data_IF_346426436359
#
_entry.id   IF_346426436359
#
_cell.length_a   1.000
_cell.length_b   1.000
_cell.length_c   1.000
_cell.angle_alpha   90.00
_cell.angle_beta   90.00
_cell.angle_gamma   90.00
#
_symmetry.space_group_name_H-M   'P 1'
#
loop_
_entity.id
_entity.type
_entity.pdbx_description
1 polymer ?
#
# COMPACT_ATOMS: atom_id res chain seq x y z
N UNK A 1 -3.69 32.59 20.11
CA UNK A 1 -3.56 32.17 19.05
C UNK A 1 -1.73 32.34 18.95
N UNK A 2 -1.11 31.34 18.74
CA UNK A 2 0.13 30.79 18.57
C UNK A 2 0.04 30.92 17.49
N UNK A 3 1.77 31.29 17.11
CA UNK A 3 2.25 31.32 15.41
C UNK A 3 2.30 30.44 15.04
N UNK A 4 2.57 30.49 13.74
CA UNK A 4 2.92 29.62 12.39
C UNK A 4 4.05 28.40 12.23
N UNK A 5 4.79 28.91 13.69
CA UNK A 5 5.99 28.33 14.30
C UNK A 5 5.77 27.38 15.27
N UNK A 6 4.47 27.29 16.25
CA UNK A 6 4.03 26.50 16.74
C UNK A 6 3.92 25.11 16.44
N UNK A 7 4.53 24.07 17.39
CA UNK A 7 4.06 22.78 17.00
C UNK A 7 3.16 22.58 16.80
N UNK A 8 2.00 22.87 18.04
CA UNK A 8 1.06 22.19 18.09
C UNK A 8 -0.23 22.11 16.93
N UNK A 9 0.64 23.40 15.84
CA UNK A 9 -1.10 23.07 14.95
C UNK A 9 -1.00 21.94 13.71
N UNK A 10 0.42 21.84 13.65
CA UNK A 10 0.79 20.83 12.87
C UNK A 10 0.39 19.29 13.49
N UNK A 11 0.27 18.75 14.93
CA UNK A 11 -0.55 18.16 15.58
C UNK A 11 -1.80 18.21 15.60
N UNK A 12 -2.28 19.34 15.37
CA UNK A 12 -3.94 19.38 15.41
C UNK A 12 -4.22 19.13 14.02
N UNK A 13 -3.99 19.43 12.66
CA UNK A 13 -4.16 19.20 11.51
C UNK A 13 -3.57 17.75 11.09
N UNK A 14 -2.47 17.52 11.76
CA UNK A 14 -2.40 15.97 11.17
C UNK A 14 -3.64 14.90 11.59
N UNK A 15 -4.31 14.80 13.15
CA UNK A 15 -5.33 14.87 13.78
C UNK A 15 -6.82 14.91 13.10
N UNK A 16 -6.74 16.07 12.32
CA UNK A 16 -8.02 16.40 11.48
C UNK A 16 -7.69 15.53 10.19
N UNK A 17 -6.89 15.43 9.44
CA UNK A 17 -6.60 14.61 8.52
C UNK A 17 -6.84 12.86 9.02
N UNK A 18 -6.60 12.64 9.73
CA UNK A 18 -6.61 11.45 10.20
C UNK A 18 -7.99 11.11 10.65
N UNK A 19 -8.54 11.80 11.43
CA UNK A 19 -9.91 11.75 11.67
C UNK A 19 -11.16 11.79 10.34
N UNK A 20 -10.57 12.56 9.45
CA UNK A 20 -11.34 12.57 8.46
C UNK A 20 -11.19 11.37 7.70
N UNK A 21 -9.93 10.49 7.10
CA UNK A 21 -9.56 9.93 6.44
C UNK A 21 -10.14 8.46 7.43
N UNK A 22 -10.80 8.36 8.83
CA UNK A 22 -11.26 7.11 8.97
C UNK A 22 -12.67 7.16 9.13
N UNK A 23 -13.41 8.63 8.45
CA UNK A 23 -14.83 8.52 8.38
C UNK A 23 -15.17 9.19 7.21
N UNK A 24 -14.55 9.79 6.46
CA UNK A 24 -15.05 10.00 4.80
C UNK A 24 -14.25 8.82 3.65
N UNK A 25 -15.49 8.49 3.40
CA UNK A 25 -15.35 7.05 2.48
C UNK A 25 -14.56 6.84 1.36
N UNK A 26 -13.55 6.73 1.24
CA UNK A 26 -12.94 6.24 -0.12
C UNK A 26 -14.05 5.15 -1.46
N UNK A 27 -14.54 5.01 -0.89
CA UNK A 27 -15.59 3.57 -1.72
C UNK A 27 -16.03 3.70 -3.10
N UNK A 28 -16.32 5.03 -3.18
CA UNK A 28 -16.18 5.43 -4.85
C UNK A 28 -15.14 4.98 -5.71
N UNK A 29 -14.00 6.13 -5.44
CA UNK A 29 -12.89 6.08 -6.00
C UNK A 29 -12.06 5.06 -6.18
N UNK A 30 -12.35 3.87 -5.07
CA UNK A 30 -11.58 2.29 -4.61
C UNK A 30 -12.75 1.34 -5.92
N UNK A 31 -13.82 1.89 -5.96
CA UNK A 31 -14.47 0.79 -6.80
C UNK A 31 -14.37 0.81 -8.08
N UNK A 32 -13.27 2.44 -8.93
CA UNK A 32 -13.46 2.86 -9.86
C UNK A 32 -11.81 2.04 -9.90
N UNK A 33 -10.73 2.17 -9.32
CA UNK A 33 -9.11 1.15 -9.09
C UNK A 33 -9.72 0.01 -9.22
N UNK A 34 -10.46 -0.90 -8.48
CA UNK A 34 -10.77 -2.35 -8.44
C UNK A 34 -11.01 -2.24 -9.87
N UNK A 35 -12.40 -1.60 -10.46
CA UNK A 35 -12.52 -2.27 -11.90
C UNK A 35 -11.67 -2.14 -12.81
N UNK A 36 -10.59 -1.30 -13.07
CA UNK A 36 -9.77 -1.44 -14.05
C UNK A 36 -8.70 -2.23 -13.60
N UNK A 37 -8.43 -2.39 -11.87
CA UNK A 37 -7.46 -3.30 -11.92
C UNK A 37 -7.74 -4.68 -11.90
N UNK A 38 -8.72 -5.39 -11.78
CA UNK A 38 -9.11 -6.83 -12.27
C UNK A 38 -8.86 -6.69 -13.61
N UNK A 39 -9.51 -5.89 -14.36
CA UNK A 39 -9.21 -5.95 -15.99
C UNK A 39 -7.75 -6.14 -16.19
N UNK A 40 -6.80 -5.49 -15.42
CA UNK A 40 -5.78 -5.69 -15.86
C UNK A 40 -4.77 -6.92 -15.08
N UNK A 41 -5.39 -7.46 -14.09
CA UNK A 41 -4.93 -8.49 -13.37
C UNK A 41 -5.30 -9.89 -14.26
N UNK A 42 -6.64 -10.02 -14.74
CA UNK A 42 -7.17 -10.96 -15.78
C UNK A 42 -6.43 -10.80 -16.71
N UNK A 43 -5.75 -9.93 -17.61
CA UNK A 43 -4.74 -9.81 -18.52
C UNK A 43 -3.10 -10.23 -18.45
N UNK A 44 -2.86 -10.21 -17.33
CA UNK A 44 -1.83 -10.75 -16.56
C UNK A 44 -1.96 -12.45 -15.72
N UNK A 45 -3.03 -13.07 -16.37
CA UNK A 45 -3.27 -14.09 -16.59
C UNK A 45 -3.91 -14.60 -15.49
N UNK A 46 -4.50 -13.92 -14.19
CA UNK A 46 -4.59 -14.16 -12.90
C UNK A 46 -6.41 -14.27 -13.18
N UNK A 47 -6.87 -15.48 -13.33
CA UNK A 47 -8.51 -15.92 -13.76
C UNK A 47 -9.14 -16.27 -12.60
N UNK A 48 -7.76 -17.06 -11.31
CA UNK A 48 -8.38 -17.64 -10.37
C UNK A 48 -7.36 -18.25 -9.11
N UNK A 49 -7.42 -17.75 -8.34
CA UNK A 49 -6.47 -18.74 -7.25
C UNK A 49 -7.08 -18.29 -5.71
N UNK A 50 -6.52 -17.82 -4.78
CA UNK A 50 -6.70 -17.20 -3.60
C UNK A 50 -6.23 -16.08 -3.81
N UNK A 51 -7.08 -15.01 -2.66
CA UNK A 51 -6.74 -13.67 -2.63
C UNK A 51 -6.59 -13.16 -1.50
N UNK A 52 -5.80 -12.82 -1.10
CA UNK A 52 -5.50 -11.84 0.46
C UNK A 52 -5.73 -9.83 -0.01
N UNK A 53 -6.92 -9.39 1.02
CA UNK A 53 -6.83 -8.45 0.51
C UNK A 53 -6.98 -7.38 2.05
N UNK A 54 -6.00 -6.43 2.10
CA UNK A 54 -5.57 -5.78 3.57
C UNK A 54 -5.72 -4.61 3.11
N UNK A 55 -5.75 -4.14 4.12
CA UNK A 55 -5.94 -2.16 4.08
C UNK A 55 -7.28 -1.71 4.35
N UNK A 56 -7.27 -0.64 3.87
CA UNK A 56 -8.63 0.10 3.17
C UNK A 56 -9.54 -0.57 2.37
N UNK A 57 -11.10 -0.16 2.57
CA UNK A 57 -12.21 -1.03 1.85
C UNK A 57 -11.87 -2.39 1.15
N UNK A 58 -11.60 -3.64 1.95
CA UNK A 58 -10.85 -4.73 1.21
C UNK A 58 -11.75 -5.31 0.63
N UNK A 59 -13.49 -5.08 1.33
CA UNK A 59 -14.38 -5.69 0.41
C UNK A 59 -14.62 -5.03 -0.88
N UNK A 60 -13.93 -3.87 -1.40
CA UNK A 60 -14.09 -2.97 -2.57
C UNK A 60 -13.02 -3.77 -3.43
N UNK A 61 -11.58 -3.95 -2.69
CA UNK A 61 -10.50 -4.21 -3.92
C UNK A 61 -10.66 -5.78 -4.27
N UNK A 62 -11.39 -6.60 -3.00
CA UNK A 62 -12.00 -7.58 -3.60
C UNK A 62 -13.12 -7.99 -4.42
N UNK A 63 -13.36 -6.61 -5.38
CA UNK A 63 -14.44 -7.02 -6.75
C UNK A 63 -15.93 -7.01 -5.96
N UNK A 64 -16.31 -7.27 -4.48
CA UNK A 64 -17.40 -8.01 -4.06
C UNK A 64 -18.23 -7.63 -4.19
N UNK A 65 -19.47 -8.00 -4.40
CA UNK A 65 -20.38 -7.25 -4.86
C UNK A 65 -21.26 -6.41 -3.79
N UNK A 66 -21.13 -6.88 -2.77
CA UNK A 66 -21.97 -6.22 -1.59
C UNK A 66 -20.79 -5.12 -0.73
N UNK A 67 -19.73 -5.04 -1.17
CA UNK A 67 -18.75 -4.27 -0.85
C UNK A 67 -19.52 -2.45 -0.31
N UNK A 68 -19.66 -2.55 0.83
CA UNK A 68 -20.65 -1.52 1.90
C UNK A 68 -19.47 -1.27 3.12
N UNK A 69 -19.21 0.02 3.59
CA UNK A 69 -18.84 0.05 4.44
C UNK A 69 -17.54 0.90 4.14
N UNK A 70 -16.97 1.44 5.14
CA UNK A 70 -15.22 2.15 4.45
C UNK A 70 -14.62 1.29 6.41
N UNK A 71 -13.21 1.64 5.80
CA UNK A 71 -12.11 1.60 7.07
C UNK A 71 -11.40 0.37 6.58
N UNK A 72 -10.51 -0.07 7.51
CA UNK A 72 -9.18 -1.16 7.57
C UNK A 72 -9.71 -2.64 8.10
N UNK A 73 -9.24 -3.20 6.95
CA UNK A 73 -9.40 -5.12 7.73
C UNK A 73 -8.79 -5.72 6.89
N UNK A 74 -8.74 -7.41 6.91
CA UNK A 74 -7.43 -8.62 6.57
C UNK A 74 -8.48 -9.31 5.85
N UNK A 75 -8.72 -9.44 4.42
CA UNK A 75 -9.95 -10.18 4.36
C UNK A 75 -9.55 -11.73 3.37
N UNK A 76 -9.85 -12.55 3.46
CA UNK A 76 -9.30 -13.51 2.36
C UNK A 76 -10.13 -14.15 1.34
N UNK A 77 -10.39 -14.54 0.10
CA UNK A 77 -11.33 -15.09 -0.83
C UNK A 77 -10.71 -16.47 -1.19
N UNK A 78 -11.45 -17.36 -2.17
CA UNK A 78 -10.84 -18.00 -3.25
C UNK A 78 -12.06 -17.54 -4.02
N UNK A 79 -11.19 -17.01 -5.20
CA UNK A 79 -11.78 -15.97 -6.70
C UNK A 79 -11.47 -17.28 -7.52
N UNK A 80 -12.61 -17.70 -7.95
CA UNK A 80 -13.02 -18.04 -9.56
C UNK A 80 -12.52 -17.11 -11.08
N UNK A 81 -12.61 -18.11 -12.08
CA UNK A 81 -12.83 -17.30 -13.21
C UNK A 81 -14.21 -16.76 -13.51
N UNK A 82 -15.58 -17.59 -13.22
CA UNK A 82 -16.63 -17.04 -13.00
C UNK A 82 -16.97 -16.33 -11.93
N UNK A 83 -16.38 -17.00 -10.52
CA UNK A 83 -16.57 -15.99 -9.06
C UNK A 83 -15.99 -14.81 -8.70
N UNK A 84 -16.06 -13.87 -9.66
CA UNK A 84 -15.76 -12.23 -9.64
C UNK A 84 -17.21 -11.59 -8.80
N UNK A 85 -18.41 -12.19 -8.68
CA UNK A 85 -19.51 -11.65 -8.06
C UNK A 85 -20.13 -13.28 -6.70
N UNK A 86 -20.06 -12.41 -5.61
CA UNK A 86 -20.25 -13.14 -4.39
C UNK A 86 -20.13 -14.67 -3.84
N UNK A 87 -18.68 -14.55 -4.19
CA UNK A 87 -17.52 -15.39 -3.05
C UNK A 87 -18.04 -15.25 -2.02
N UNK A 88 -17.51 -16.70 -1.18
CA UNK A 88 -17.17 -16.49 0.71
C UNK A 88 -16.14 -15.93 0.78
N UNK A 89 -16.38 -14.95 1.78
CA UNK A 89 -15.01 -14.13 2.26
C UNK A 89 -14.74 -14.19 3.62
N UNK A 90 -13.73 -14.36 4.17
CA UNK A 90 -13.13 -14.48 5.78
C UNK A 90 -12.57 -13.32 6.40
N UNK A 91 -12.87 -13.06 7.37
CA UNK A 91 -12.27 -11.88 8.27
C UNK A 91 -10.71 -13.09 8.76
N UNK A 92 -9.35 -11.69 8.55
CA UNK A 92 -8.44 -12.67 9.42
C UNK A 92 -7.79 -11.56 10.35
N UNK A 93 -6.76 -11.68 11.04
CA UNK A 93 -5.79 -11.23 11.75
C UNK A 93 -4.59 -11.12 11.10
N UNK A 94 -3.81 -9.96 10.37
CA UNK A 94 -3.10 -9.82 9.13
C UNK A 94 -1.51 -10.59 9.85
N UNK A 95 -1.23 -10.25 11.03
CA UNK A 95 -0.50 -11.41 11.83
C UNK A 95 -0.65 -12.61 11.83
N UNK A 96 -1.50 -13.16 12.06
CA UNK A 96 -1.90 -14.90 11.84
C UNK A 96 -1.96 -15.22 11.18
N UNK A 97 -1.79 -14.71 10.00
CA UNK A 97 -1.45 -15.00 8.51
C UNK A 97 -0.15 -15.33 8.00
N UNK A 98 -0.31 -16.99 8.16
CA UNK A 98 1.07 -17.58 7.81
C UNK A 98 1.19 -18.17 6.23
N UNK A 99 -0.01 -18.29 5.35
CA UNK A 99 0.14 -18.80 4.01
C UNK A 99 0.26 -18.18 2.87
N UNK A 100 0.74 -18.81 2.09
CA UNK A 100 1.01 -17.59 0.62
C UNK A 100 -0.24 -17.75 -0.27
N UNK A 101 -0.60 -16.68 -0.88
CA UNK A 101 -1.45 -16.03 -1.63
C UNK A 101 -1.05 -15.87 -2.97
N UNK A 102 -2.26 -16.28 -3.99
CA UNK A 102 -2.00 -15.99 -5.93
C UNK A 102 -2.28 -14.47 -5.92
N UNK A 103 -2.90 -13.71 -5.34
CA UNK A 103 -3.02 -12.45 -5.22
C UNK A 103 -2.91 -11.57 -3.78
N UNK A 104 -1.74 -10.99 -3.51
CA UNK A 104 -2.39 -10.18 -2.28
C UNK A 104 -2.40 -8.36 -2.50
N UNK A 105 -3.43 -7.88 -2.14
CA UNK A 105 -3.92 -6.51 -2.00
C UNK A 105 -3.67 -5.73 -0.74
N UNK A 106 -2.46 -4.43 -0.69
CA UNK A 106 -2.66 -4.02 0.16
C UNK A 106 -2.84 -2.21 0.08
N UNK A 107 -4.53 -1.98 0.42
CA UNK A 107 -4.90 -0.79 0.34
C UNK A 107 -3.98 0.25 1.55
N UNK A 108 -2.73 0.33 1.82
CA UNK A 108 -2.28 0.89 2.77
C UNK A 108 -3.15 1.53 3.62
N UNK A 109 -3.22 1.99 4.86
CA UNK A 109 -3.71 2.81 5.73
C UNK A 109 -3.26 4.05 5.68
N UNK A 110 -3.85 5.14 5.47
CA UNK A 110 -3.51 6.24 5.71
C UNK A 110 -2.31 6.61 4.25
N UNK A 111 -2.48 6.02 3.00
CA UNK A 111 -1.72 6.73 1.77
C UNK A 111 -2.13 7.62 1.08
N UNK A 112 -3.61 8.54 1.13
CA UNK A 112 -3.73 9.24 0.63
C UNK A 112 -3.76 10.23 1.84
N UNK A 113 -3.36 10.35 2.87
CA UNK A 113 -3.10 11.75 3.82
C UNK A 113 -1.61 11.94 3.95
N UNK A 114 -1.44 13.14 3.72
CA UNK A 114 -0.30 14.30 3.98
C UNK A 114 0.16 14.53 5.40
N UNK A 115 0.55 14.18 6.08
CA UNK A 115 1.53 14.63 7.47
C UNK A 115 2.22 15.41 7.40
N UNK A 116 1.79 16.81 7.68
CA UNK A 116 2.63 17.80 8.52
C UNK A 116 3.29 17.62 9.63
N UNK A 117 3.60 17.48 10.85
CA UNK A 117 4.32 16.36 11.51
C UNK A 117 5.57 15.41 11.12
N UNK A 118 6.75 15.64 11.01
CA UNK A 118 7.50 14.66 10.81
C UNK A 118 7.90 13.31 11.28
N UNK A 119 7.27 13.25 12.34
CA UNK A 119 7.35 12.19 13.50
C UNK A 119 6.16 11.30 12.22
N UNK A 120 4.57 11.96 12.41
CA UNK A 120 3.61 11.20 11.85
C UNK A 120 4.18 10.71 10.64
N UNK A 121 4.49 11.54 9.60
CA UNK A 121 5.05 11.00 8.08
C UNK A 121 6.30 9.77 8.49
N UNK A 122 7.28 9.91 9.34
CA UNK A 122 7.51 8.73 9.41
C UNK A 122 7.51 7.79 10.21
N UNK A 123 6.47 7.61 10.80
CA UNK A 123 5.67 6.68 11.73
C UNK A 123 4.45 5.92 10.63
N UNK A 124 3.98 6.48 9.37
CA UNK A 124 3.45 5.87 8.18
C UNK A 124 4.08 5.28 7.40
N UNK A 125 5.14 6.52 6.71
CA UNK A 125 6.27 5.40 6.12
C UNK A 125 6.82 4.04 6.87
N UNK A 126 6.96 4.00 7.98
CA UNK A 126 8.27 2.79 8.37
C UNK A 126 6.84 1.72 8.30
N UNK A 127 5.32 1.92 8.55
CA UNK A 127 4.23 0.96 8.23
C UNK A 127 4.09 0.33 6.99
N UNK A 128 4.09 1.73 6.26
CA UNK A 128 4.04 1.08 5.04
C UNK A 128 4.75 0.46 3.95
N UNK A 129 5.91 0.46 4.56
CA UNK A 129 7.44 0.00 4.39
C UNK A 129 7.40 -1.25 4.92
N UNK A 130 6.81 -1.63 5.95
CA UNK A 130 6.46 -3.28 6.42
C UNK A 130 5.26 -3.74 6.09
N UNK A 131 4.26 -2.94 6.07
CA UNK A 131 3.05 -3.67 4.92
C UNK A 131 3.50 -4.21 3.70
N UNK A 132 3.79 -3.28 3.10
CA UNK A 132 4.59 -3.79 1.19
C UNK A 132 5.50 -5.09 1.42
N UNK A 133 6.56 -4.96 2.50
CA UNK A 133 6.95 -6.55 2.32
C UNK A 133 6.75 -7.57 3.14
N UNK A 134 5.42 -7.51 4.08
CA UNK A 134 4.71 -8.40 4.20
C UNK A 134 3.77 -8.73 3.48
N UNK A 135 3.25 -7.81 2.53
CA UNK A 135 2.23 -8.47 1.47
C UNK A 135 3.15 -9.10 0.26
N UNK A 136 4.16 -8.73 0.32
CA UNK A 136 5.16 -9.13 -0.87
C UNK A 136 5.45 -10.76 -0.66
N UNK A 137 5.90 -10.64 1.31
CA UNK A 137 6.19 -12.04 1.79
C UNK A 137 5.01 -13.11 2.11
N UNK A 138 3.56 -12.48 2.02
CA UNK A 138 2.54 -13.14 2.03
C UNK A 138 2.00 -13.83 0.43
N UNK A 139 2.81 -13.37 -0.70
CA UNK A 139 2.66 -13.47 -2.28
C UNK A 139 3.35 -14.68 -2.48
N UNK A 140 3.23 -15.84 -2.95
CA UNK A 140 3.65 -17.19 -3.36
C UNK A 140 4.92 -16.76 -4.26
N UNK A 141 5.72 -17.36 -4.71
CA UNK A 141 6.45 -17.23 -6.25
C UNK A 141 5.31 -17.56 -7.72
N UNK A 142 5.59 -16.66 -8.42
CA UNK A 142 4.69 -17.10 -9.66
C UNK A 142 3.46 -16.02 -9.42
N UNK A 143 3.07 -15.58 -8.19
CA UNK A 143 2.16 -14.84 -7.91
C UNK A 143 2.17 -13.53 -7.51
N UNK A 144 0.46 -12.97 -8.08
CA UNK A 144 0.73 -10.94 -7.97
C UNK A 144 0.79 -10.42 -6.74
N UNK A 145 1.27 -9.23 -6.43
CA UNK A 145 1.54 -8.13 -5.62
C UNK A 145 0.73 -6.59 -5.84
N UNK A 146 -0.63 -6.31 -5.50
CA UNK A 146 -0.98 -4.77 -6.05
C UNK A 146 -0.64 -4.35 -4.52
N UNK A 147 -0.39 -2.85 -4.44
CA UNK A 147 -0.20 -2.10 -3.31
C UNK A 147 -0.61 -0.49 -3.70
N UNK A 148 -1.43 -0.01 -3.07
CA UNK A 148 -1.51 1.31 -2.88
C UNK A 148 -1.32 2.00 -1.89
N UNK A 149 -0.49 2.93 -2.57
CA UNK A 149 0.75 3.32 -0.83
C UNK A 149 0.73 4.92 -1.24
N UNK A 150 1.33 5.52 -0.23
CA UNK A 150 1.84 6.99 -0.11
C UNK A 150 2.73 6.95 -1.35
N UNK A 151 2.99 8.27 -1.82
CA UNK A 151 3.70 8.04 -3.30
C UNK A 151 5.24 8.59 -2.05
N UNK A 152 5.48 8.49 -1.07
CA UNK A 152 6.70 8.83 -0.10
C UNK A 152 7.52 7.66 -0.49
N UNK A 153 6.63 6.22 -0.97
CA UNK A 153 7.10 4.90 -0.72
C UNK A 153 7.82 4.72 -1.48
N UNK A 154 7.63 5.16 -2.95
CA UNK A 154 8.54 5.27 -4.27
C UNK A 154 9.41 6.43 -4.01
N UNK A 155 9.39 7.87 -3.32
CA UNK A 155 10.04 8.88 -3.58
C UNK A 155 11.16 8.84 -2.44
N UNK A 156 10.92 8.02 -1.90
CA UNK A 156 11.55 8.20 -0.39
C UNK A 156 13.57 8.41 -0.74
N UNK A 157 14.27 9.08 0.18
CA UNK A 157 15.62 9.02 0.20
C UNK A 157 15.81 8.17 0.32
N UNK A 158 15.61 6.80 1.10
CA UNK A 158 16.41 5.61 1.61
C UNK A 158 16.07 4.49 0.68
N UNK A 159 16.78 4.41 -0.57
CA UNK A 159 16.52 2.55 -1.22
C UNK A 159 16.02 1.40 -0.33
N UNK A 160 16.28 1.55 0.87
CA UNK A 160 16.05 0.11 1.53
C UNK A 160 15.23 -0.61 1.42
N UNK A 161 13.64 0.25 1.15
CA UNK A 161 12.49 -0.88 0.96
C UNK A 161 12.48 -0.99 -0.77
N UNK A 162 12.71 -0.55 -1.28
CA UNK A 162 12.73 -0.56 -2.74
C UNK A 162 13.38 -1.88 -3.45
N UNK A 163 14.88 -1.68 -2.69
CA UNK A 163 15.86 -2.73 -2.73
C UNK A 163 15.35 -4.25 -1.93
N UNK A 164 15.17 -3.91 -1.33
CA UNK A 164 14.04 -5.11 -0.32
C UNK A 164 13.07 -5.39 -1.42
N UNK A 165 12.28 -4.76 -1.65
CA UNK A 165 10.81 -5.46 -2.97
C UNK A 165 11.33 -5.65 -4.00
N UNK A 166 12.53 -4.97 -4.85
CA UNK A 166 13.58 -5.16 -5.64
C UNK A 166 14.25 -6.78 -5.65
N UNK A 167 14.41 -7.08 -4.47
CA UNK A 167 14.76 -8.73 -4.47
C UNK A 167 13.80 -9.54 -3.84
N UNK A 168 12.72 -9.14 -3.97
CA UNK A 168 11.43 -10.41 -3.84
C UNK A 168 10.57 -10.17 -5.08
N UNK A 169 10.20 -9.06 -6.06
CA UNK A 169 9.50 -9.07 -6.96
C UNK A 169 10.28 -7.77 -7.80
N UNK A 170 9.87 -8.38 -9.49
CA UNK A 170 9.58 -7.31 -10.61
C UNK A 170 8.82 -6.60 -10.27
N UNK A 171 8.96 -5.18 -10.78
CA UNK A 171 7.61 -4.23 -10.96
C UNK A 171 7.36 -4.12 -12.12
N UNK A 172 6.12 -4.97 -12.26
CA UNK A 172 5.10 -4.98 -13.38
C UNK A 172 5.12 -3.44 -14.18
N UNK A 173 4.36 -2.75 -13.09
CA UNK A 173 4.28 -1.33 -13.42
C UNK A 173 3.60 -0.66 -11.78
N UNK A 174 3.57 0.67 -12.09
CA UNK A 174 2.68 1.52 -11.19
C UNK A 174 2.29 2.66 -11.99
N UNK A 175 1.17 3.14 -10.99
CA UNK A 175 0.40 4.17 -11.39
C UNK A 175 -0.07 5.55 -10.25
N UNK A 176 0.96 6.79 -10.68
CA UNK A 176 0.85 7.71 -9.68
C UNK A 176 -0.52 8.40 -9.69
N UNK A 177 -1.41 8.47 -8.73
CA UNK A 177 -2.82 9.16 -8.42
C UNK A 177 -2.97 10.19 -7.88
N UNK A 178 -3.71 11.64 -8.31
CA UNK A 178 -3.67 12.79 -7.92
C UNK A 178 -4.11 13.00 -6.46
N UNK A 179 -4.03 14.46 -5.95
CA UNK A 179 -4.23 13.89 -4.27
C UNK A 179 -5.79 14.64 -4.39
N UNK A 180 -6.50 14.12 -3.76
CA UNK A 180 -7.79 14.30 -3.51
C UNK A 180 -8.65 13.05 -4.44
N UNK A 181 -8.37 12.65 -5.36
CA UNK A 181 -8.71 11.56 -6.04
C UNK A 181 -9.66 10.49 -4.71
N UNK A 182 -9.17 9.90 -3.99
CA UNK A 182 -9.51 9.40 -2.94
C UNK A 182 -10.76 9.72 -2.00
N UNK A 183 -9.84 10.68 -1.12
CA UNK A 183 -10.59 11.48 -0.11
C UNK A 183 -9.85 13.42 -0.69
N UNK A 184 -10.73 14.01 -0.91
CA UNK A 184 -10.65 15.43 -0.58
C UNK A 184 -10.44 15.98 0.70
N UNK A 185 -9.54 16.00 1.01
CA UNK A 185 -9.07 16.90 2.48
C UNK A 185 -8.40 17.80 1.79
N UNK A 186 -8.85 19.00 1.84
CA UNK A 186 -7.89 20.05 1.58
C UNK A 186 -6.97 20.74 2.33
N UNK A 187 -5.65 20.28 1.68
CA UNK A 187 -4.49 20.35 2.27
C UNK A 187 -4.10 19.06 3.25
N UNK A 188 -4.12 18.55 3.35
CA UNK A 188 -3.99 17.18 3.79
C UNK A 188 -3.95 15.70 3.01
N UNK A 189 -4.74 16.15 1.39
CA UNK A 189 -4.39 15.21 0.55
C UNK A 189 -2.77 14.93 -0.34
N UNK A 190 -2.58 13.70 -0.26
CA UNK A 190 -1.74 13.45 -0.87
C UNK A 190 -1.74 12.37 -2.07
N UNK A 191 -0.67 12.30 -3.22
CA UNK A 191 -0.57 11.55 -4.21
C UNK A 191 -0.40 10.22 -3.57
N UNK A 192 -0.96 9.42 -4.27
CA UNK A 192 -0.81 7.59 -4.17
C UNK A 192 -0.59 6.85 -5.65
N UNK A 193 0.78 6.27 -5.23
CA UNK A 193 1.27 5.23 -6.24
C UNK A 193 0.19 3.53 -6.06
N UNK A 194 -0.31 3.32 -6.90
CA UNK A 194 -0.82 1.78 -7.37
C UNK A 194 -0.10 0.91 -8.27
N UNK A 195 1.28 -0.04 -7.30
CA UNK A 195 1.68 -0.95 -7.98
C UNK A 195 1.35 -1.84 -7.91
N UNK A 196 1.86 -2.87 -9.02
CA UNK A 196 1.52 -3.97 -9.72
C UNK A 196 3.07 -4.31 -9.62
N UNK A 197 2.82 -5.72 -8.50
CA UNK A 197 4.14 -6.35 -8.33
C UNK A 197 4.27 -8.27 -8.46
N UNK A 198 5.10 -8.07 -9.58
CA UNK A 198 5.16 -9.81 -9.94
C UNK A 198 6.31 -10.35 -9.03
N UNK A 199 5.71 -11.33 -8.10
CA UNK A 199 6.28 -12.43 -7.05
C UNK A 199 7.52 -13.36 -7.64
N UNK A 200 8.88 -12.86 -7.63
CA UNK A 200 9.95 -13.73 -8.14
C UNK A 200 10.14 -15.18 -7.59
N UNK A 201 10.35 -15.71 -8.04
CA UNK A 201 11.22 -17.28 -7.77
C UNK A 201 12.36 -17.07 -7.12
N UNK A 202 12.70 -17.94 -5.66
CA UNK A 202 13.96 -17.52 -5.04
C UNK A 202 15.23 -18.05 -5.92
N UNK A 203 15.84 -16.58 -6.21
CA UNK A 203 16.88 -16.95 -6.85
C UNK A 203 17.22 -16.80 -8.79
N UNK A 204 15.60 -16.38 -8.77
CA UNK A 204 15.62 -15.90 -10.15
C UNK A 204 16.27 -14.57 -10.24
N UNK A 205 16.93 -14.68 -12.21
CA UNK A 205 17.31 -13.48 -12.04
C UNK A 205 16.06 -12.18 -12.41
N UNK A 206 16.67 -11.16 -11.83
CA UNK A 206 15.30 -10.02 -11.77
C UNK A 206 15.74 -9.33 -13.09
N UNK A 207 14.11 -8.85 -13.47
CA UNK A 207 14.58 -8.32 -14.72
C UNK A 207 14.03 -6.44 -14.84
N UNK A 208 13.57 -6.72 -14.23
CA UNK A 208 13.07 -4.67 -14.01
C UNK A 208 12.97 -3.93 -12.45
N UNK A 209 13.79 -3.45 -12.06
CA UNK A 209 14.49 -3.05 -10.94
C UNK A 209 14.23 -1.30 -11.11
N UNK A 210 13.38 -0.98 -11.96
CA UNK A 210 13.64 0.73 -12.59
C UNK A 210 12.44 1.40 -11.55
N UNK A 211 13.09 1.27 -10.28
CA UNK A 211 11.77 2.21 -9.38
C UNK A 211 13.01 2.47 -7.99
N UNK A 212 14.45 1.85 -7.95
CA UNK A 212 14.62 1.26 -6.70
C UNK A 212 15.61 2.72 -6.26
N UNK A 213 15.03 3.74 -6.98
CA UNK A 213 15.93 5.37 -6.17
C UNK A 213 15.20 6.28 -6.82
N UNK A 214 15.08 7.13 -6.15
CA UNK A 214 14.59 9.12 -6.23
C UNK A 214 15.54 9.81 -6.57
N UNK A 215 15.49 10.72 -8.02
CA UNK A 215 16.24 11.62 -8.46
C UNK A 215 15.82 13.17 -7.96
N UNK A 216 16.44 13.67 -7.57
CA UNK A 216 16.40 15.17 -7.43
C UNK A 216 15.91 15.67 -8.55
N UNK A 217 14.42 16.29 -8.50
CA UNK A 217 14.15 17.16 -9.93
C UNK A 217 13.75 18.70 -9.38
N UNK A 218 13.89 19.59 -10.39
CA UNK A 218 13.42 21.06 -10.11
C UNK A 218 12.08 21.51 -10.53
N UNK A 219 11.03 21.73 -9.48
CA UNK A 219 9.66 21.94 -10.10
C UNK A 219 9.68 23.77 -9.31
N UNK A 220 9.26 24.74 -10.32
CA UNK A 220 9.43 26.02 -9.76
C UNK A 220 10.18 26.70 -9.30
N UNK A 221 11.18 25.99 -9.50
CA UNK A 221 12.97 26.35 -8.61
C UNK A 221 13.07 25.61 -7.14
N UNK A 222 12.27 24.61 -6.79
CA UNK A 222 12.15 23.70 -5.59
C UNK A 222 12.48 22.71 -5.43
N UNK A 223 13.46 22.17 -5.38
CA UNK A 223 13.96 20.76 -5.44
C UNK A 223 12.95 19.37 -4.72
N UNK A 224 12.67 19.01 -5.39
CA UNK A 224 11.80 17.63 -5.20
C UNK A 224 12.39 16.64 -5.13
N UNK A 225 12.10 14.92 -4.71
CA UNK A 225 12.52 13.87 -5.18
C UNK A 225 11.17 13.10 -6.01
N UNK A 226 11.76 12.76 -6.84
CA UNK A 226 10.90 11.89 -7.85
C UNK A 226 11.65 10.52 -8.07
N UNK A 227 10.53 9.68 -8.00
CA UNK A 227 10.98 7.87 -8.15
C UNK A 227 11.62 7.26 -9.97
N UNK A 228 12.58 7.30 -10.08
CA UNK A 228 13.01 6.80 -11.35
C UNK A 228 12.51 5.92 -12.13
N UNK A 229 11.12 5.35 -11.54
CA UNK A 229 10.41 4.99 -12.28
C UNK A 229 9.56 5.79 -13.22
N UNK A 230 8.91 7.19 -12.35
CA UNK A 230 8.08 8.11 -12.87
C UNK A 230 8.47 9.06 -13.71
N UNK A 231 10.32 9.01 -13.46
CA UNK A 231 10.99 10.18 -14.59
C UNK A 231 11.21 9.54 -15.90
N UNK A 232 10.91 8.34 -15.84
CA UNK A 232 11.17 7.13 -16.89
C UNK A 232 9.86 7.28 -17.78
N UNK A 233 8.60 7.40 -16.92
CA UNK A 233 7.21 7.27 -17.30
C UNK A 233 6.53 8.18 -16.97
N UNK A 234 6.77 9.30 -17.45
CA UNK A 234 6.27 10.40 -16.90
C UNK A 234 4.13 10.03 -17.22
N UNK A 235 3.71 9.16 -18.50
CA UNK A 235 2.58 8.97 -18.86
C UNK A 235 1.52 8.07 -17.88
N UNK A 236 2.70 7.88 -16.68
CA UNK A 236 1.90 6.89 -15.74
C UNK A 236 1.90 7.62 -14.29
N UNK A 237 2.25 9.13 -14.35
CA UNK A 237 1.34 10.09 -13.64
C UNK A 237 0.35 10.40 -13.89
N UNK A 238 -0.75 10.08 -13.65
CA UNK A 238 -2.01 10.70 -13.94
C UNK A 238 -2.39 11.81 -13.95
N UNK A 239 -1.69 12.83 -14.11
CA UNK A 239 -1.70 14.73 -13.72
C UNK A 239 -0.78 15.45 -14.28
N UNK A 240 -0.89 16.77 -13.49
CA UNK A 240 0.75 17.35 -13.60
C UNK A 240 1.44 17.37 -11.80
N UNK A 241 2.91 17.08 -11.89
CA UNK A 241 3.64 17.62 -10.88
C UNK A 241 3.65 18.91 -10.45
N UNK A 242 3.21 18.76 -9.28
CA UNK A 242 3.38 20.10 -8.48
C UNK A 242 4.55 20.17 -7.01
N UNK A 243 4.26 21.16 -6.60
CA UNK A 243 5.18 21.67 -5.57
C UNK A 243 4.04 22.02 -4.36
N UNK A 244 4.10 21.27 -2.86
CA UNK A 244 2.92 21.74 -1.95
C UNK A 244 3.56 23.13 -1.58
N UNK A 245 2.56 24.28 -1.81
CA UNK A 245 2.94 25.32 -1.01
C UNK A 245 3.43 25.88 0.02
N UNK A 246 2.87 24.79 0.98
CA UNK A 246 2.54 25.37 2.36
C UNK A 246 3.98 23.91 3.15
N UNK A 247 3.78 23.03 2.44
CA UNK A 247 5.01 21.85 3.10
C UNK A 247 6.23 22.49 2.35
N UNK A 248 7.58 22.35 3.42
CA UNK A 248 8.74 22.47 2.57
C UNK A 248 9.51 20.74 2.39
N UNK A 249 10.81 20.85 1.90
CA UNK A 249 11.19 19.45 1.99
C UNK A 249 11.27 18.99 0.18
N UNK A 250 12.11 17.45 0.25
CA UNK A 250 12.07 16.79 -1.15
C UNK A 250 10.90 15.92 -1.13
N UNK A 251 10.19 15.56 -0.26
CA UNK A 251 8.92 15.02 -0.34
C UNK A 251 7.57 16.19 -0.33
N UNK A 252 7.79 17.55 -0.76
CA UNK A 252 6.40 18.22 -0.77
C UNK A 252 6.12 18.15 -2.58
N UNK A 253 5.83 16.90 -2.80
CA UNK A 253 5.53 16.68 -4.35
C UNK A 253 4.10 16.57 -4.30
N UNK A 254 3.43 17.25 -5.14
CA UNK A 254 1.68 17.28 -5.28
C UNK A 254 1.95 16.90 -6.91
N UNK A 255 0.73 15.99 -7.05
CA UNK A 255 -0.19 16.17 -8.64
C UNK A 255 -1.44 16.21 -8.18
N UNK A 256 -1.58 16.88 -9.72
CA UNK A 256 -2.96 17.68 -9.93
C UNK A 256 -3.67 17.10 -11.12
N UNK A 257 -5.05 16.79 -11.65
CA UNK A 257 -5.45 16.20 -12.62
C UNK A 257 -7.18 17.03 -12.79
N UNK A 258 -7.79 16.99 -13.59
CA UNK A 258 -8.94 17.19 -13.59
C UNK A 258 -10.21 15.71 -13.47
N UNK A 259 -10.62 15.30 -12.09
CA UNK A 259 -11.35 14.57 -11.75
C UNK A 259 -12.27 13.83 -12.54
N UNK A 260 -12.46 14.28 -13.93
CA UNK A 260 -13.05 13.83 -15.06
C UNK A 260 -12.78 12.63 -15.89
N UNK A 261 -11.20 12.79 -15.96
CA UNK A 261 -10.85 12.47 -16.89
C UNK A 261 -10.08 10.76 -15.60
N UNK A 262 -9.60 11.22 -14.51
CA UNK A 262 -8.95 9.91 -13.52
C UNK A 262 -9.43 8.57 -14.27
N UNK A 263 -10.81 8.08 -14.22
CA UNK A 263 -11.28 6.73 -14.99
C UNK A 263 -10.88 6.35 -16.41
N UNK A 264 -10.93 7.15 -17.43
CA UNK A 264 -9.86 7.04 -18.53
C UNK A 264 -8.55 6.88 -18.20
N UNK A 265 -8.14 8.11 -17.54
CA UNK A 265 -6.54 8.06 -17.85
C UNK A 265 -5.66 6.32 -16.79
N UNK A 266 -6.51 6.29 -15.33
CA UNK A 266 -6.17 4.84 -14.80
C UNK A 266 -6.66 3.82 -15.57
N UNK A 267 -7.60 4.08 -16.83
CA UNK A 267 -7.45 2.93 -17.62
C UNK A 267 -6.74 2.43 -18.57
N UNK A 268 -6.23 3.44 -19.34
CA UNK A 268 -5.45 3.29 -20.32
C UNK A 268 -4.48 2.94 -19.84
N UNK A 269 -3.61 3.89 -19.02
CA UNK A 269 -2.44 2.97 -17.80
C UNK A 269 -2.55 1.85 -18.03
N UNK A 270 -3.20 1.38 -16.83
CA UNK A 270 -3.68 -0.03 -16.11
C UNK A 270 -3.65 -1.11 -17.48
N UNK A 271 -3.77 -0.99 -18.45
CA UNK A 271 -4.26 -1.32 -20.12
C UNK A 271 -2.33 -1.69 -20.30
N UNK A 272 -1.70 -0.55 -21.10
CA UNK A 272 -0.70 -0.09 -21.15
C UNK A 272 -0.05 -1.11 -20.21
N UNK A 273 0.40 -1.36 -19.01
CA UNK A 273 1.41 -1.96 -17.83
C UNK A 273 1.30 -3.39 -17.93
N UNK A 274 -0.59 -3.96 -18.14
CA UNK A 274 -0.36 -5.29 -18.39
C UNK A 274 0.09 -5.57 -19.68
N UNK A 275 0.15 -4.61 -20.97
CA UNK A 275 0.23 -5.06 -22.10
C UNK A 275 1.88 -5.38 -22.18
N UNK A 276 2.39 -4.18 -21.35
CA UNK A 276 3.93 -4.30 -21.62
C UNK A 276 4.25 -5.60 -20.45
N UNK A 277 4.01 -6.10 -19.90
CA UNK A 277 3.89 -6.89 -18.85
C UNK A 277 4.02 -8.52 -19.61
N UNK A 278 2.78 -8.60 -20.17
CA UNK A 278 2.77 -9.70 -20.82
C UNK A 278 3.74 -9.80 -21.67
N UNK A 279 4.49 -9.01 -22.66
CA UNK A 279 5.47 -8.65 -23.61
C UNK A 279 6.50 -9.15 -22.75
N UNK A 280 6.89 -8.78 -21.63
CA UNK A 280 8.24 -9.30 -21.13
C UNK A 280 8.16 -10.64 -20.04
N UNK A 281 6.87 -11.10 -20.33
CA UNK A 281 6.68 -12.22 -19.39
C UNK A 281 6.23 -12.09 -18.32
N UNK A 282 6.22 -11.02 -17.62
CA UNK A 282 5.66 -10.86 -16.22
C UNK A 282 4.35 -11.22 -15.76
N UNK A 283 4.16 -12.80 -15.77
CA UNK A 283 2.43 -12.97 -15.77
C UNK A 283 2.08 -14.08 -14.92
N UNK A 284 0.80 -13.77 -14.35
CA UNK A 284 0.71 -14.64 -12.50
C UNK A 284 1.25 -16.52 -13.54
N UNK A 285 2.19 -16.65 -12.45
CA UNK A 285 2.45 -18.10 -13.21
C UNK A 285 1.16 -19.03 -12.31
N UNK A 286 0.01 -20.13 -13.19
CA UNK A 286 -0.70 -20.88 -12.60
C UNK A 286 -0.32 -21.59 -11.46
N UNK A 287 -0.77 -21.71 -10.11
CA UNK A 287 -0.62 -22.79 -9.95
C UNK A 287 -0.62 -24.41 -9.67
N UNK A 288 0.61 -24.75 -9.56
CA UNK A 288 0.77 -26.71 -9.60
C UNK A 288 0.53 -27.47 -8.93
N UNK A 289 -0.08 -27.89 -8.72
CA UNK A 289 -0.62 -28.99 -7.56
C UNK A 289 0.65 -29.91 -7.84
N UNK A 290 1.23 -29.76 -6.47
CA UNK A 290 2.11 -30.82 -6.41
C UNK A 290 3.39 -30.02 -5.56
N UNK A 291 3.88 -28.64 -6.16
CA UNK A 291 5.28 -28.78 -6.62
C UNK A 291 5.18 -27.12 -4.96
N UNK A 292 4.32 -26.20 -4.63
CA UNK A 292 4.40 -25.90 -3.65
C UNK A 292 5.26 -26.28 -2.28
N UNK A 293 4.32 -27.18 -1.86
CA UNK A 293 4.40 -27.79 -0.84
C UNK A 293 5.80 -28.06 -0.06
N UNK A 294 7.03 -28.73 -1.51
CA UNK A 294 8.04 -28.20 -1.23
C UNK A 294 8.91 -27.23 -0.80
N UNK A 295 8.54 -26.46 -1.72
CA UNK A 295 8.82 -24.94 -1.79
C UNK A 295 8.68 -24.56 -0.14
N UNK A 296 7.46 -24.54 0.45
CA UNK A 296 7.05 -23.91 1.53
C UNK A 296 8.26 -24.40 2.62
N UNK A 297 7.93 -25.50 2.86
CA UNK A 297 9.61 -26.65 3.85
C UNK A 297 10.52 -26.03 3.60
N UNK A 298 11.00 -25.70 2.75
CA UNK A 298 12.11 -25.47 2.31
C UNK A 298 12.50 -24.09 2.59
N UNK A 299 11.77 -23.36 2.57
CA UNK A 299 11.82 -21.85 3.01
C UNK A 299 12.19 -21.40 4.58
N UNK A 300 10.85 -22.53 5.40
CA UNK A 300 10.79 -22.43 6.97
C UNK A 300 11.87 -22.95 7.30
N UNK A 301 12.45 -23.94 7.20
CA UNK A 301 13.74 -24.24 7.26
C UNK A 301 15.12 -23.35 7.18
N UNK A 302 14.74 -21.76 6.75
CA UNK A 302 15.99 -20.87 6.09
C UNK A 302 15.90 -20.07 7.03
N UNK A 303 14.57 -19.87 8.12
CA UNK A 303 14.27 -19.04 9.20
C UNK A 303 15.06 -19.31 10.60
N UNK A 304 16.23 -18.71 11.03
CA UNK A 304 17.03 -18.53 11.43
C UNK A 304 16.30 -17.67 12.69
N UNK A 305 15.64 -18.52 13.95
CA UNK A 305 15.10 -17.76 14.63
C UNK A 305 15.90 -16.78 15.77
N UNK A 306 14.60 -15.45 16.46
CA UNK A 306 14.64 -15.15 17.14
C UNK A 306 13.53 -15.10 18.12
N UNK A 307 14.07 -16.10 19.44
CA UNK A 307 13.00 -16.26 20.59
C UNK A 307 13.02 -15.33 21.52
N UNK A 308 12.01 -14.93 21.54
CA UNK A 308 12.10 -13.71 22.70
C UNK A 308 11.52 -14.78 23.57
N UNK A 309 12.02 -14.65 24.77
CA UNK A 309 12.20 -14.98 26.50
C UNK A 309 11.13 -14.91 26.76
N UNK A 310 9.89 -15.58 27.52
CA UNK A 310 8.87 -14.82 28.69
C UNK A 310 9.36 -14.69 29.74
N UNK A 311 9.32 -13.77 30.70
CA UNK A 311 10.02 -13.58 31.88
C UNK A 311 8.09 -13.53 33.28
N UNK A 312 8.01 -14.48 33.64
CA UNK A 312 6.66 -14.13 34.54
C UNK A 312 7.48 -13.10 35.48
N UNK A 313 5.58 -12.20 36.24
CA UNK A 313 5.68 -11.60 37.25
C UNK A 313 4.30 -11.09 37.30
N UNK A 314 3.70 -10.86 38.20
CA UNK A 314 2.21 -10.28 38.53
C UNK A 314 2.06 -9.37 39.79
N UNK A 315 1.13 -8.48 39.72
CA UNK A 315 -0.08 -8.67 40.52
C UNK A 315 -1.47 -7.55 40.68
N UNK A 316 -2.16 -7.51 41.39
CA UNK A 316 -3.37 -6.93 41.41
C UNK A 316 -3.64 -5.56 41.83
N UNK A 317 -4.90 -4.81 41.36
CA UNK A 317 -4.86 -3.62 40.93
C UNK A 317 -5.39 -2.58 41.72
N UNK A 318 -5.13 -1.74 41.66
CA UNK A 318 -6.38 -0.53 42.36
C UNK A 318 -6.01 1.10 41.39
N UNK A 319 -8.13 1.57 41.21
CA UNK A 319 -8.35 2.86 41.31
C UNK A 319 -7.92 4.05 40.62
N UNK A 320 -8.65 4.86 39.63
CA UNK A 320 -8.44 6.28 40.42
C UNK A 320 -8.39 6.93 39.12
N UNK A 321 -9.39 7.96 38.10
CA UNK A 321 -9.50 9.06 37.09
C UNK A 321 -8.62 10.18 37.45
N UNK A 322 -8.20 10.52 35.93
CA UNK A 322 -7.68 11.42 35.68
C UNK A 322 -6.81 11.89 34.32
N UNK A 323 -7.32 12.89 33.52
CA UNK A 323 -6.87 13.26 32.07
C UNK A 323 -6.02 11.84 30.99
N UNK A 324 -5.86 11.76 29.93
CA UNK A 324 -4.86 10.92 29.04
C UNK A 324 -3.38 11.52 28.77
N UNK A 325 -2.65 10.56 29.91
CA UNK A 325 -1.27 10.92 29.63
C UNK A 325 -0.64 10.35 28.61
N UNK A 326 0.40 11.43 27.84
CA UNK A 326 0.86 10.96 26.43
C UNK A 326 1.92 10.39 26.77
N UNK A 327 2.65 10.04 27.96
CA UNK A 327 4.43 9.40 27.89
C UNK A 327 4.18 8.25 28.74
N UNK A 328 3.83 6.97 28.08
CA UNK A 328 4.63 6.04 28.48
C UNK A 328 3.79 4.86 26.73
N UNK A 329 4.64 3.94 26.18
CA UNK A 329 4.61 3.39 25.25
C UNK A 329 3.86 2.02 25.35
N UNK A 330 2.32 1.28 24.42
CA UNK A 330 1.60 0.47 24.50
C UNK A 330 0.76 -0.05 25.70
N UNK A 331 -0.20 -0.25 25.28
CA UNK A 331 -1.57 -1.02 25.62
C UNK A 331 -2.22 -0.67 26.82
N UNK A 332 -3.91 -0.28 26.43
CA UNK A 332 -5.15 -1.27 26.76
C UNK A 332 -6.43 -0.54 25.87
N UNK A 333 -7.14 -0.94 25.76
CA UNK A 333 -7.69 -2.63 26.00
C UNK A 333 -8.10 -3.30 24.72
N UNK A 334 -8.75 -2.78 23.87
CA UNK A 334 -9.56 -2.92 22.56
C UNK A 334 -9.35 -4.06 21.23
N UNK A 335 -8.10 -4.81 22.05
CA UNK A 335 -7.79 -5.42 21.52
C UNK A 335 -7.35 -6.00 19.43
N UNK A 336 -6.97 -4.69 19.10
CA UNK A 336 -5.78 -3.99 18.01
C UNK A 336 -4.31 -3.24 18.10
N UNK A 337 -3.71 -3.99 19.17
CA UNK A 337 -2.59 -3.58 19.14
C UNK A 337 -1.27 -3.74 17.50
N UNK A 338 -1.65 -3.33 16.73
CA UNK A 338 -0.93 -3.44 15.45
C UNK A 338 -0.55 -1.85 15.36
N UNK A 339 0.65 -1.21 15.81
CA UNK A 339 1.10 -0.22 14.57
C UNK A 339 2.18 -0.74 13.64
#
# INVERSE_FOLDING_TARGET
MTGPDDPSWRELADRVAMDDSEHTSALRPHRIMTGHLWMALRTLGFDSGRVLVHGDDPTAFLGHPQAKGHGFASLTATVGPADHLGYPVQAEKFTDITERFDLVVGALPYNDVKFTHPAHQTRRNAWQDLLTLTSLNLTRPGGLTVILASHDLLDAPHTKVQEQMADQADLIGAVRLPGGIQRNIAGTDNPTDLLLLHRAAPGAARQVRDFTYAAPISINGRMLLLNNYFDERPDYVLGQIGVDPFNGGPNALTVTADPTLFEADLSDALEDIATHARQAGLMYETRVKGVDVAAQDSEQHSVGGASLNTAQGGREPATGDGDPDWDDPCVDESGLDLW
#
